data_IF_650362514631
#
_entry.id   IF_650362514631
#
_cell.length_a   1.000
_cell.length_b   1.000
_cell.length_c   1.000
_cell.angle_alpha   90.00
_cell.angle_beta   90.00
_cell.angle_gamma   90.00
#
_symmetry.space_group_name_H-M   'P 1'
#
loop_
_entity.id
_entity.type
_entity.pdbx_description
1 polymer ?
#
# COMPACT_ATOMS: atom_id res chain seq x y z
N UNK A 1 14.64 14.80 -4.74
CA UNK A 1 13.27 14.92 -3.86
C UNK A 1 12.46 16.08 -4.34
N UNK A 2 11.22 15.11 -4.57
CA UNK A 2 10.55 16.14 -5.29
C UNK A 2 9.59 17.29 -4.69
N UNK A 3 9.20 18.31 -5.44
CA UNK A 3 8.65 19.46 -4.57
C UNK A 3 7.34 19.08 -3.36
N UNK A 4 6.60 17.82 -4.25
CA UNK A 4 5.50 17.08 -3.13
C UNK A 4 6.08 16.86 -2.28
N UNK A 5 7.22 15.92 -1.97
CA UNK A 5 7.59 15.18 -0.95
C UNK A 5 7.92 16.07 -0.27
N UNK A 6 8.54 17.15 -0.26
CA UNK A 6 8.36 18.18 0.92
C UNK A 6 7.16 18.74 1.30
N UNK A 7 6.04 19.00 0.92
CA UNK A 7 4.82 19.12 0.86
C UNK A 7 4.38 18.09 1.67
N UNK A 8 4.31 16.98 1.31
CA UNK A 8 4.13 15.90 2.06
C UNK A 8 4.61 15.37 3.40
N UNK A 9 6.03 15.47 3.49
CA UNK A 9 7.06 15.24 4.69
C UNK A 9 6.56 16.31 5.54
N UNK A 10 5.95 17.32 5.17
CA UNK A 10 5.25 18.41 6.30
C UNK A 10 4.15 18.16 6.90
N UNK A 11 3.54 17.08 6.13
CA UNK A 11 1.73 17.40 6.60
C UNK A 11 1.43 16.26 6.97
N UNK A 12 2.31 14.97 6.42
CA UNK A 12 1.39 13.57 7.00
C UNK A 12 2.19 12.28 6.45
N UNK A 13 1.90 11.23 6.94
CA UNK A 13 2.31 9.87 6.47
C UNK A 13 1.03 9.60 5.59
N UNK A 14 1.00 8.89 4.37
CA UNK A 14 0.66 8.81 3.07
C UNK A 14 0.19 7.59 2.78
N UNK A 15 -1.16 7.23 2.55
CA UNK A 15 -1.57 6.00 1.87
C UNK A 15 -2.44 5.61 1.19
N UNK A 16 -2.04 5.25 -0.04
CA UNK A 16 -2.93 5.43 -1.28
C UNK A 16 -4.02 4.00 -0.99
N UNK A 17 -5.44 4.27 -0.57
CA UNK A 17 -6.07 3.39 -1.25
C UNK A 17 -6.29 2.65 -2.69
N UNK A 18 -7.45 1.60 -2.03
CA UNK A 18 -8.01 1.07 -3.47
C UNK A 18 -9.30 2.06 -3.45
N UNK A 19 -9.71 2.79 -2.07
CA UNK A 19 -11.08 3.92 -2.24
C UNK A 19 -10.74 5.23 -1.96
N UNK A 20 -9.26 6.26 -2.32
CA UNK A 20 -9.11 6.83 -2.25
C UNK A 20 -8.03 6.94 -1.46
N UNK A 21 -7.43 8.34 -1.18
CA UNK A 21 -6.18 8.62 -0.53
C UNK A 21 -6.41 9.03 1.25
N UNK A 22 -5.64 8.36 2.38
CA UNK A 22 -6.06 8.04 3.51
C UNK A 22 -4.17 8.62 4.24
N UNK A 23 -4.41 9.77 4.71
CA UNK A 23 -3.46 11.00 5.47
C UNK A 23 -3.36 10.54 6.85
N UNK A 24 -2.36 10.39 8.03
CA UNK A 24 -2.51 10.81 9.39
C UNK A 24 -2.35 12.19 9.36
N UNK A 25 -3.38 13.16 9.65
CA UNK A 25 -3.42 14.76 9.80
C UNK A 25 -4.76 14.74 10.39
N UNK A 26 -4.70 16.18 12.07
CA UNK A 26 -4.86 16.81 12.37
C UNK A 26 -6.00 17.49 11.15
N UNK A 27 -7.15 17.82 11.75
CA UNK A 27 -8.05 19.00 10.73
C UNK A 27 -7.24 20.34 10.41
N UNK A 28 -6.74 21.18 11.34
CA UNK A 28 -6.46 21.94 11.45
C UNK A 28 -5.23 21.94 10.69
N UNK A 29 -4.25 20.86 11.06
CA UNK A 29 -2.97 20.73 9.77
C UNK A 29 -3.34 20.65 8.28
N UNK A 30 -4.01 19.93 8.25
CA UNK A 30 -4.79 19.62 6.47
C UNK A 30 -5.37 21.31 6.18
N UNK A 31 -6.36 21.75 6.92
CA UNK A 31 -6.95 23.19 6.40
C UNK A 31 -5.46 24.15 6.06
N UNK A 32 -4.91 23.96 7.15
CA UNK A 32 -3.19 24.76 7.07
C UNK A 32 -2.73 24.11 5.30
N UNK A 33 -2.63 23.32 5.13
CA UNK A 33 -1.97 22.19 3.73
C UNK A 33 -2.73 22.18 3.04
N UNK A 34 -4.07 22.54 2.54
CA UNK A 34 -4.44 22.69 1.51
C UNK A 34 -4.21 23.49 0.80
N UNK A 35 -4.17 25.10 0.80
CA UNK A 35 -3.49 26.14 -0.17
C UNK A 35 -2.09 25.47 -0.61
N UNK A 36 -0.91 25.12 0.32
CA UNK A 36 0.23 24.41 -0.40
C UNK A 36 -0.35 23.35 -0.99
N UNK A 37 -0.64 22.15 -0.83
CA UNK A 37 -0.78 21.34 -1.93
C UNK A 37 -1.73 21.90 -3.04
N UNK A 38 -2.40 22.67 -2.95
CA UNK A 38 -3.04 23.28 -4.55
C UNK A 38 -2.06 24.40 -5.11
N UNK A 39 -1.44 25.07 -4.22
CA UNK A 39 -0.49 25.81 -4.70
C UNK A 39 1.15 25.06 -5.80
N UNK A 40 0.98 23.81 -5.01
CA UNK A 40 2.53 23.19 -5.13
C UNK A 40 2.24 22.46 -6.55
N UNK A 41 0.67 22.04 -6.57
CA UNK A 41 0.26 21.05 -7.80
C UNK A 41 -0.52 22.07 -8.98
N UNK A 42 -0.57 23.40 -9.01
CA UNK A 42 -0.54 24.55 -10.22
C UNK A 42 0.53 24.45 -10.56
N UNK A 43 1.51 25.09 -9.52
CA UNK A 43 3.35 24.79 -9.95
C UNK A 43 3.69 23.96 -10.63
N UNK A 44 3.26 22.36 -10.16
CA UNK A 44 4.15 21.25 -10.73
C UNK A 44 2.98 20.82 -11.97
N UNK A 45 1.81 20.85 -12.25
CA UNK A 45 0.90 19.97 -12.94
C UNK A 45 1.15 20.06 -14.69
N UNK A 46 2.04 21.51 -15.33
CA UNK A 46 2.17 21.27 -16.38
C UNK A 46 3.34 20.23 -16.76
N UNK A 47 4.62 20.41 -16.20
CA UNK A 47 5.96 19.57 -16.05
C UNK A 47 5.65 18.59 -16.00
N UNK A 48 4.78 17.48 -15.13
CA UNK A 48 4.27 16.58 -14.86
C UNK A 48 3.29 16.07 -15.61
N UNK A 49 2.24 16.77 -16.40
CA UNK A 49 1.51 16.20 -17.10
C UNK A 49 2.89 16.00 -18.63
N UNK A 50 3.63 16.66 -18.97
CA UNK A 50 4.62 16.58 -20.32
C UNK A 50 5.47 15.52 -19.39
N UNK A 51 6.13 15.11 -18.98
CA UNK A 51 7.11 14.19 -18.04
C UNK A 51 5.38 12.69 -18.37
N UNK A 52 4.64 12.64 -17.46
CA UNK A 52 3.71 11.58 -17.90
C UNK A 52 3.10 11.31 -19.46
N UNK A 53 2.97 12.67 -20.51
CA UNK A 53 2.97 12.45 -21.53
C UNK A 53 4.19 11.43 -22.58
N UNK A 54 5.52 11.46 -22.00
CA UNK A 54 6.49 10.61 -22.42
C UNK A 54 6.91 9.58 -21.87
N UNK A 55 6.27 9.13 -20.27
CA UNK A 55 6.56 8.44 -19.88
C UNK A 55 5.45 7.81 -18.73
N UNK A 56 4.32 7.15 -19.18
CA UNK A 56 3.48 6.55 -18.10
C UNK A 56 3.76 5.63 -16.79
N UNK A 57 3.30 5.58 -15.95
CA UNK A 57 3.80 4.78 -15.19
C UNK A 57 3.79 2.71 -15.58
N UNK A 58 2.72 2.75 -16.76
CA UNK A 58 3.24 0.80 -17.25
C UNK A 58 4.41 1.31 -17.63
N UNK A 59 5.06 2.16 -18.38
CA UNK A 59 6.49 2.63 -19.06
C UNK A 59 7.14 1.83 -17.90
N UNK A 60 6.83 2.67 -16.54
CA UNK A 60 8.39 2.68 -15.49
C UNK A 60 8.00 1.47 -14.96
N UNK A 61 6.87 0.81 -14.60
CA UNK A 61 6.57 -0.34 -14.19
C UNK A 61 6.92 -1.64 -15.24
N UNK A 62 7.21 -1.57 -16.38
CA UNK A 62 7.59 -2.38 -17.26
C UNK A 62 9.12 -2.65 -17.01
N UNK A 63 9.96 -1.23 -16.91
CA UNK A 63 11.63 -1.42 -17.20
C UNK A 63 11.88 -1.75 -15.76
N UNK A 64 11.01 -1.32 -14.59
CA UNK A 64 11.36 -2.36 -12.85
C UNK A 64 11.06 -3.95 -12.98
N UNK A 65 10.03 -4.13 -13.84
CA UNK A 65 10.35 -5.61 -14.11
C UNK A 65 11.08 -5.94 -15.12
N UNK A 66 11.83 -5.52 -16.21
CA UNK A 66 12.75 -5.76 -16.55
C UNK A 66 14.08 -5.75 -16.02
N UNK A 67 14.12 -5.30 -14.79
CA UNK A 67 15.46 -4.85 -13.98
C UNK A 67 15.63 -5.83 -12.83
N UNK A 68 14.50 -5.72 -11.99
CA UNK A 68 13.98 -6.95 -11.60
C UNK A 68 14.74 -8.82 -11.99
N UNK A 69 14.09 -8.95 -13.15
CA UNK A 69 14.25 -9.96 -13.86
C UNK A 69 15.88 -9.79 -14.12
N UNK A 70 16.37 -8.70 -14.71
CA UNK A 70 17.74 -9.04 -15.17
C UNK A 70 18.81 -9.07 -13.69
N UNK A 71 18.55 -8.53 -12.13
CA UNK A 71 19.03 -8.88 -11.32
C UNK A 71 18.88 -10.71 -10.45
N UNK A 72 17.85 -11.01 -10.68
CA UNK A 72 17.19 -12.11 -10.75
C UNK A 72 18.31 -13.42 -11.43
N UNK A 73 18.17 -12.57 -12.69
CA UNK A 73 19.08 -13.88 -13.94
C UNK A 73 20.66 -13.79 -13.54
N UNK A 74 21.16 -12.40 -12.77
CA UNK A 74 22.05 -12.50 -12.58
C UNK A 74 22.71 -12.69 -11.04
N UNK A 75 21.52 -13.17 -10.49
CA UNK A 75 21.98 -14.23 -8.82
C UNK A 75 21.94 -15.52 -9.66
N UNK A 76 21.60 -16.13 -9.69
CA UNK A 76 21.35 -17.38 -9.96
C UNK A 76 22.55 -17.94 -11.13
N UNK A 77 23.31 -16.58 -12.12
CA UNK A 77 23.92 -17.13 -12.86
C UNK A 77 25.22 -16.77 -11.55
N UNK A 78 25.66 -16.23 -10.69
CA UNK A 78 26.51 -16.12 -9.69
C UNK A 78 26.53 -17.74 -8.82
N UNK A 79 25.62 -18.01 -8.39
CA UNK A 79 24.97 -19.70 -7.46
C UNK A 79 25.51 -20.71 -8.78
N UNK A 80 25.87 -20.34 -9.64
CA UNK A 80 25.87 -21.38 -11.00
C UNK A 80 27.09 -21.13 -11.43
N UNK A 81 28.39 -20.13 -11.23
CA UNK A 81 29.34 -19.77 -11.93
C UNK A 81 30.18 -19.14 -10.70
N UNK A 82 30.07 -18.77 -9.86
CA UNK A 82 30.61 -17.82 -8.93
C UNK A 82 31.04 -16.48 -9.53
N UNK A 83 30.65 -16.29 -11.23
CA UNK A 83 31.20 -14.86 -11.19
C UNK A 83 29.92 -13.76 -10.99
N UNK A 84 30.62 -12.76 -10.48
CA UNK A 84 29.73 -11.72 -9.96
C UNK A 84 30.26 -10.33 -10.65
N UNK A 85 29.38 -9.77 -11.41
CA UNK A 85 29.37 -8.58 -12.09
C UNK A 85 28.84 -7.35 -10.90
N UNK A 86 30.24 -6.90 -9.95
CA UNK A 86 29.63 -5.74 -9.21
C UNK A 86 29.15 -4.73 -9.27
N UNK A 87 29.20 -4.46 -10.53
CA UNK A 87 29.56 -2.73 -10.85
C UNK A 87 27.79 -2.79 -12.02
N UNK A 88 27.38 -4.01 -12.44
CA UNK A 88 26.25 -3.69 -13.26
C UNK A 88 25.39 -3.83 -12.39
N UNK A 89 24.93 -5.26 -11.18
CA UNK A 89 24.56 -5.21 -10.17
C UNK A 89 23.85 -3.78 -9.55
N UNK A 90 25.05 -3.20 -8.85
CA UNK A 90 25.24 -1.66 -8.27
C UNK A 90 24.35 -0.68 -8.94
N UNK A 91 24.54 -0.30 -10.89
CA UNK A 91 23.71 0.09 -11.66
C UNK A 91 22.11 -0.05 -11.57
N UNK A 92 22.25 -1.34 -11.60
CA UNK A 92 20.55 -2.02 -11.50
C UNK A 92 20.25 -1.44 -10.34
N UNK A 93 20.24 -2.26 -9.13
CA UNK A 93 20.34 -1.57 -7.94
C UNK A 93 19.45 -0.08 -7.70
N UNK A 94 20.92 0.48 -8.34
CA UNK A 94 20.26 1.96 -8.30
C UNK A 94 19.54 2.66 -9.21
N UNK A 95 19.52 2.03 -10.57
CA UNK A 95 18.48 2.00 -11.13
C UNK A 95 16.53 1.49 -10.73
N UNK A 96 16.46 0.56 -9.99
CA UNK A 96 15.48 0.11 -9.53
C UNK A 96 14.85 1.27 -8.45
N UNK A 97 16.01 2.07 -7.40
CA UNK A 97 15.65 2.95 -6.33
C UNK A 97 15.36 3.90 -6.87
N UNK A 98 16.04 4.34 -7.84
CA UNK A 98 14.99 5.46 -8.84
C UNK A 98 13.80 5.11 -9.53
N UNK A 99 13.46 4.29 -10.09
CA UNK A 99 12.01 3.85 -10.62
C UNK A 99 10.74 3.58 -9.65
N UNK A 100 11.15 3.07 -8.19
CA UNK A 100 10.49 3.12 -7.28
C UNK A 100 10.34 4.93 -6.27
N UNK A 101 11.15 5.35 -6.75
CA UNK A 101 11.04 6.57 -6.38
C UNK A 101 10.41 7.89 -7.19
N UNK A 102 10.72 6.90 -8.76
CA UNK A 102 9.12 7.81 -9.52
C UNK A 102 7.73 7.43 -9.34
N UNK A 103 7.99 5.93 -9.37
CA UNK A 103 6.07 5.89 -9.06
C UNK A 103 5.92 6.09 -7.79
N UNK A 104 6.62 6.21 -6.80
CA UNK A 104 6.24 6.69 -5.42
C UNK A 104 5.67 8.42 -5.46
N UNK A 105 6.29 9.22 -6.39
CA UNK A 105 6.19 10.48 -6.68
C UNK A 105 4.71 10.49 -7.48
N UNK A 106 4.95 9.71 -8.21
CA UNK A 106 3.24 9.57 -9.15
C UNK A 106 1.94 9.08 -8.32
N UNK A 107 2.27 8.11 -7.83
CA UNK A 107 1.63 8.12 -6.45
C UNK A 107 1.01 9.60 -5.50
N UNK A 108 2.40 9.77 -4.92
CA UNK A 108 2.09 11.46 -4.03
C UNK A 108 1.27 12.40 -5.22
N UNK A 109 2.12 12.50 -6.49
CA UNK A 109 1.18 13.48 -7.33
C UNK A 109 -0.26 13.62 -7.47
N UNK A 110 -0.71 11.87 -7.83
CA UNK A 110 -2.23 12.10 -7.73
C UNK A 110 -3.06 12.01 -7.01
N UNK A 111 -2.33 11.57 -5.52
CA UNK A 111 -3.22 11.83 -4.26
C UNK A 111 -3.41 13.71 -3.81
N UNK A 112 -2.15 14.47 -4.45
CA UNK A 112 -2.03 15.57 -4.37
C UNK A 112 -3.51 16.27 -5.13
N UNK A 113 -3.06 15.94 -6.21
CA UNK A 113 -3.90 16.19 -7.07
C UNK A 113 -5.51 16.33 -7.36
N UNK A 114 -6.18 14.80 -6.70
CA UNK A 114 -7.05 14.52 -6.13
C UNK A 114 -7.60 15.66 -4.79
N UNK A 115 -6.76 15.82 -3.86
CA UNK A 115 -6.78 16.63 -2.71
C UNK A 115 -7.22 18.17 -3.63
N UNK A 116 -6.11 18.65 -4.33
CA UNK A 116 -6.46 19.59 -4.73
C UNK A 116 -7.40 20.29 -5.71
N UNK A 117 -7.96 19.16 -6.34
CA UNK A 117 -9.51 19.31 -7.38
C UNK A 117 -10.77 19.07 -6.35
N UNK A 118 -11.03 18.19 -5.38
CA UNK A 118 -11.92 17.63 -4.75
C UNK A 118 -11.71 17.86 -3.24
N UNK A 119 -11.21 19.28 -2.72
CA UNK A 119 -10.66 19.58 -1.58
C UNK A 119 -12.50 18.95 -0.22
N UNK A 120 -13.50 19.59 -1.05
CA UNK A 120 -14.98 19.18 -0.46
C UNK A 120 -15.15 17.96 -0.26
N UNK A 121 -14.87 17.17 -1.12
CA UNK A 121 -15.01 15.54 -0.35
C UNK A 121 -14.17 14.55 0.81
N UNK A 122 -13.18 15.82 1.01
CA UNK A 122 -12.48 15.01 1.87
C UNK A 122 -13.23 15.57 3.51
N UNK A 123 -12.95 14.62 4.80
CA UNK A 123 -12.67 15.11 5.77
C UNK A 123 -11.67 14.95 7.00
N UNK A 124 -11.77 15.33 7.87
CA UNK A 124 -10.80 14.44 9.37
C UNK A 124 -11.44 13.68 10.26
N UNK A 125 -11.28 12.21 10.09
CA UNK A 125 -11.97 11.27 10.85
C UNK A 125 -10.88 11.77 12.36
N UNK A 126 -11.20 11.23 13.63
CA UNK A 126 -10.76 10.55 14.70
C UNK A 126 -11.27 9.42 14.70
N UNK A 127 -10.29 8.57 14.67
CA UNK A 127 -10.42 7.29 14.83
C UNK A 127 -10.45 6.56 16.24
N UNK A 128 -11.84 5.85 16.52
CA UNK A 128 -12.34 5.57 17.76
C UNK A 128 -12.41 3.59 16.91
N UNK A 129 -12.59 2.78 18.35
CA UNK A 129 -12.74 1.55 18.35
C UNK A 129 -14.41 1.28 17.53
N UNK A 130 -15.27 2.44 17.03
CA UNK A 130 -16.51 2.34 16.13
C UNK A 130 -16.25 2.71 14.41
N UNK A 131 -15.17 3.27 14.20
CA UNK A 131 -14.21 3.85 13.15
C UNK A 131 -13.06 2.91 12.40
N UNK A 132 -13.16 2.15 13.07
CA UNK A 132 -11.23 1.21 13.00
C UNK A 132 -11.09 1.01 11.41
N UNK A 133 -12.67 0.57 10.85
CA UNK A 133 -12.47 -0.09 9.29
C UNK A 133 -11.66 1.28 8.31
N UNK A 134 -12.30 2.50 8.79
CA UNK A 134 -11.54 3.62 8.12
C UNK A 134 -9.99 3.44 8.32
N UNK A 135 -9.38 3.08 8.76
CA UNK A 135 -8.09 3.11 9.06
C UNK A 135 -7.35 1.69 8.62
N UNK A 136 -8.16 0.84 8.73
CA UNK A 136 -8.01 -0.54 8.36
C UNK A 136 -8.04 -1.04 6.76
N UNK A 137 -9.01 0.03 6.04
CA UNK A 137 -8.66 0.34 4.36
C UNK A 137 -7.32 0.68 4.26
N UNK A 138 -6.49 1.36 4.49
CA UNK A 138 -4.89 0.95 4.34
C UNK A 138 -3.80 0.39 4.08
N UNK A 139 -4.57 -1.13 5.47
CA UNK A 139 -3.50 -1.82 5.97
C UNK A 139 -3.05 -2.16 4.99
N UNK A 140 -1.55 -2.92 5.34
CA UNK A 140 -1.27 -3.47 4.79
C UNK A 140 -0.38 -3.04 3.22
N UNK A 141 -0.80 -1.48 3.07
CA UNK A 141 0.04 -0.81 1.95
C UNK A 141 1.32 -0.06 2.75
N UNK A 142 2.20 -0.29 1.80
CA UNK A 142 3.73 -0.05 2.19
C UNK A 142 3.56 1.69 2.27
N UNK A 143 3.80 2.56 3.67
CA UNK A 143 3.62 3.66 4.01
C UNK A 143 5.23 4.29 3.37
N UNK A 144 5.79 4.44 2.80
CA UNK A 144 7.10 4.96 2.75
C UNK A 144 7.59 6.31 3.11
N UNK A 145 7.23 6.93 3.67
CA UNK A 145 7.42 8.20 4.90
C UNK A 145 7.66 7.88 6.43
N UNK A 146 7.01 6.75 6.64
CA UNK A 146 7.23 6.02 7.97
C UNK A 146 8.47 4.83 8.10
N UNK A 147 9.90 5.29 7.93
CA UNK A 147 11.02 4.37 8.94
C UNK A 147 10.81 3.86 9.86
N UNK A 148 11.10 2.31 9.64
CA UNK A 148 11.34 1.87 10.76
C UNK A 148 12.63 2.71 12.05
N UNK A 149 12.31 2.59 12.93
CA UNK A 149 13.64 3.58 14.03
C UNK A 149 14.32 2.30 14.07
N UNK A 150 14.68 1.41 13.97
CA UNK A 150 15.58 0.43 14.09
C UNK A 150 16.73 0.32 13.15
N UNK A 151 15.73 0.20 12.24
CA UNK A 151 16.63 -0.64 10.35
C UNK A 151 16.48 0.36 8.82
N UNK A 152 15.52 1.31 9.67
CA UNK A 152 14.94 2.44 8.42
C UNK A 152 14.81 2.43 7.39
N UNK A 153 14.12 0.78 7.51
CA UNK A 153 12.95 0.10 6.26
C UNK A 153 11.72 0.41 6.53
N UNK A 154 10.71 0.30 5.27
CA UNK A 154 9.61 1.25 5.76
C UNK A 154 8.77 0.44 6.20
N UNK A 155 8.00 0.85 7.21
CA UNK A 155 6.84 0.59 7.87
C UNK A 155 5.38 0.13 6.73
N UNK A 156 4.59 -0.49 7.59
CA UNK A 156 3.05 -0.97 7.31
C UNK A 156 2.55 -1.03 7.93
N UNK A 157 0.90 -0.33 8.10
CA UNK A 157 -0.05 -0.48 9.31
C UNK A 157 -0.52 -2.29 9.22
N UNK A 158 -0.36 -2.85 10.99
CA UNK A 158 -0.63 -4.37 11.09
C UNK A 158 -1.16 -4.41 12.38
N UNK A 159 -2.25 -5.33 12.55
CA UNK A 159 -2.70 -5.86 13.46
C UNK A 159 -2.24 -7.23 13.84
N UNK A 160 -2.93 -7.87 15.05
CA UNK A 160 -2.86 -9.29 15.45
C UNK A 160 -3.64 -9.87 14.96
N UNK A 161 -3.32 -11.22 13.90
CA UNK A 161 -4.18 -12.21 13.61
C UNK A 161 -6.01 -12.18 14.22
N UNK A 162 -6.47 -12.67 13.80
CA UNK A 162 -7.66 -13.57 14.06
C UNK A 162 -8.79 -13.00 14.21
N UNK A 163 -8.83 -11.76 14.52
CA UNK A 163 -9.62 -10.66 14.43
C UNK A 163 -10.58 -10.40 13.51
N UNK A 164 -12.17 -10.12 13.46
CA UNK A 164 -13.14 -9.94 11.93
C UNK A 164 -13.16 -8.25 12.85
N UNK A 165 -12.99 -7.76 13.90
CA UNK A 165 -13.50 -6.48 14.53
C UNK A 165 -12.13 -5.94 14.79
N UNK A 166 -11.26 -5.04 14.50
CA UNK A 166 -10.21 -4.82 15.43
C UNK A 166 -10.61 -3.73 16.53
N UNK A 167 -9.89 -3.22 17.79
CA UNK A 167 -9.56 -1.77 18.30
C UNK A 167 -8.68 -1.36 18.15
N UNK A 168 -8.81 0.21 18.18
CA UNK A 168 -7.20 0.81 17.96
C UNK A 168 -6.03 0.47 18.82
N UNK A 169 -6.20 -0.66 19.82
CA UNK A 169 -5.27 -0.53 20.36
C UNK A 169 -4.62 -1.97 19.86
N UNK A 170 -5.12 -2.70 19.03
CA UNK A 170 -4.76 -3.75 17.96
C UNK A 170 -3.72 -3.34 17.06
N UNK A 171 -3.54 -2.43 16.54
CA UNK A 171 -3.51 -1.46 14.93
C UNK A 171 -1.61 -1.39 16.05
N UNK A 172 -1.07 -1.25 14.50
CA UNK A 172 0.37 -0.55 14.99
C UNK A 172 1.18 -0.55 13.57
N UNK A 173 2.05 0.01 14.08
CA UNK A 173 3.00 -0.52 12.64
C UNK A 173 4.46 -1.56 12.78
N UNK A 174 3.91 -2.52 11.92
CA UNK A 174 4.83 -3.20 11.67
C UNK A 174 6.62 -3.55 10.54
N UNK A 175 7.45 -3.30 10.91
CA UNK A 175 8.63 -3.43 9.91
C UNK A 175 8.32 -4.42 9.07
N UNK A 176 8.56 -3.63 7.42
CA UNK A 176 8.09 -4.59 6.07
C UNK A 176 9.71 -5.64 6.19
N UNK A 177 10.63 -5.00 7.04
CA UNK A 177 11.80 -6.47 7.20
C UNK A 177 11.94 -7.53 7.63
N UNK A 178 10.47 -7.51 8.30
CA UNK A 178 10.26 -9.32 8.86
C UNK A 178 9.84 -10.03 7.86
N UNK A 179 9.89 -9.67 6.28
CA UNK A 179 9.89 -10.69 5.25
C UNK A 179 10.99 -11.30 5.30
N UNK A 180 12.04 -10.28 4.99
CA UNK A 180 13.41 -11.31 5.13
C UNK A 180 14.15 -11.55 6.12
N UNK A 181 15.13 -12.47 5.61
CA UNK A 181 15.57 -13.57 6.65
C UNK A 181 16.94 -13.83 6.46
N UNK A 182 18.14 -13.42 7.41
CA UNK A 182 19.26 -13.38 7.61
C UNK A 182 19.69 -14.27 8.57
N UNK A 183 20.52 -15.88 7.76
CA UNK A 183 21.11 -16.94 8.86
C UNK A 183 19.81 -17.15 9.52
N UNK A 184 18.81 -17.63 8.99
CA UNK A 184 17.60 -17.88 9.33
C UNK A 184 16.38 -17.06 10.15
N UNK A 185 16.81 -15.93 11.22
CA UNK A 185 16.24 -14.84 11.75
C UNK A 185 15.88 -13.77 10.38
N UNK A 186 14.87 -13.22 11.13
CA UNK A 186 13.92 -11.96 10.32
C UNK A 186 15.52 -11.04 10.65
N UNK A 187 14.76 -10.20 9.56
CA UNK A 187 16.31 -8.84 9.40
C UNK A 187 15.75 -8.00 10.54
N UNK A 188 14.37 -7.32 10.22
CA UNK A 188 13.65 -6.03 11.61
C UNK A 188 12.68 -7.02 11.74
N UNK A 189 12.39 -7.24 12.87
CA UNK A 189 10.98 -7.65 13.85
C UNK A 189 10.29 -6.49 14.41
N UNK A 190 10.81 -5.27 14.55
CA UNK A 190 10.23 -4.36 15.01
C UNK A 190 8.82 -3.81 15.10
N UNK A 191 7.87 -4.05 15.99
CA UNK A 191 6.60 -4.03 16.25
C UNK A 191 6.00 -2.28 16.97
N UNK A 192 5.22 -1.57 16.91
CA UNK A 192 5.04 -0.44 18.02
C UNK A 192 3.46 -0.21 17.75
N UNK A 193 2.88 0.18 18.67
CA UNK A 193 1.77 0.79 18.78
C UNK A 193 1.09 1.98 17.90
N UNK A 194 0.34 2.03 17.41
CA UNK A 194 0.02 3.46 17.08
C UNK A 194 0.09 4.45 18.16
N UNK A 195 0.44 5.60 18.09
CA UNK A 195 0.18 6.87 18.22
C UNK A 195 -1.13 7.82 18.59
N UNK A 196 -1.77 8.35 19.75
CA UNK A 196 -3.25 9.12 19.04
C UNK A 196 -2.94 9.71 17.99
N UNK A 197 -2.10 10.35 18.03
CA UNK A 197 -1.87 10.95 16.45
C UNK A 197 -2.36 10.24 15.18
N UNK A 198 -1.83 9.37 15.22
CA UNK A 198 -2.18 8.05 14.06
C UNK A 198 -3.86 7.78 13.70
N UNK A 199 -4.09 8.06 14.46
CA UNK A 199 -5.63 8.30 14.70
C UNK A 199 -6.43 9.54 14.53
N UNK A 200 -6.19 10.13 13.51
CA UNK A 200 -6.20 11.53 13.36
C UNK A 200 -5.74 11.57 11.97
N UNK A 201 -7.17 11.18 10.85
CA UNK A 201 -6.97 10.34 9.39
C UNK A 201 -8.05 11.65 8.83
N UNK A 202 -7.14 12.08 7.21
CA UNK A 202 -7.68 13.04 6.74
C UNK A 202 -8.01 11.80 5.48
N UNK A 203 -9.18 12.25 4.82
CA UNK A 203 -9.42 10.67 4.47
C UNK A 203 -10.98 11.23 3.51
N UNK A 204 -11.15 10.75 1.95
CA UNK A 204 -12.58 11.09 1.31
C UNK A 204 -13.67 10.72 2.11
N UNK A 205 -14.72 11.75 2.30
CA UNK A 205 -15.67 11.32 2.90
C UNK A 205 -17.26 11.09 2.26
N UNK A 206 -17.27 11.55 0.75
CA UNK A 206 -17.98 10.64 0.41
C UNK A 206 -17.48 9.41 0.02
N UNK A 207 -17.75 8.77 0.91
CA UNK A 207 -17.68 7.15 1.19
C UNK A 207 -18.73 6.38 2.39
N UNK A 208 -20.35 5.91 2.02
CA UNK A 208 -21.09 5.42 2.95
C UNK A 208 -20.23 4.62 4.01
N UNK A 209 -19.68 3.65 3.68
CA UNK A 209 -18.72 2.85 4.93
C UNK A 209 -18.24 3.97 5.84
N UNK A 210 -18.13 5.03 5.64
CA UNK A 210 -16.85 5.44 6.79
C UNK A 210 -18.13 6.42 7.60
N UNK A 211 -18.75 6.89 7.21
CA UNK A 211 -19.73 8.11 7.57
C UNK A 211 -20.86 7.81 8.16
N UNK A 212 -21.61 6.77 7.78
CA UNK A 212 -22.98 5.83 8.23
C UNK A 212 -22.68 4.68 8.81
N UNK A 213 -21.50 3.89 8.70
CA UNK A 213 -21.47 2.33 9.64
C UNK A 213 -20.51 2.81 10.52
N UNK A 214 -20.77 2.01 11.57
CA UNK A 214 -18.98 1.51 12.58
C UNK A 214 -18.45 0.24 12.26
N UNK A 215 -17.47 0.34 12.15
CA UNK A 215 -16.57 -0.71 11.94
C UNK A 215 -17.63 -2.20 12.38
N UNK A 216 -18.30 -2.52 13.27
CA UNK A 216 -18.85 -3.65 13.55
C UNK A 216 -19.87 -4.05 12.52
N UNK A 217 -20.45 -2.61 12.36
CA UNK A 217 -21.91 -2.71 11.04
C UNK A 217 -21.33 -3.12 9.69
N UNK A 218 -20.41 -2.26 9.18
CA UNK A 218 -19.45 -2.79 8.37
C UNK A 218 -19.19 -4.15 7.69
N UNK A 219 -18.61 -4.66 8.83
CA UNK A 219 -17.62 -6.17 9.13
C UNK A 219 -19.06 -7.01 8.56
N UNK A 220 -20.28 -6.70 9.73
CA UNK A 220 -21.42 -7.46 9.75
C UNK A 220 -21.85 -7.88 8.27
N UNK A 221 -22.11 -6.35 7.89
CA UNK A 221 -22.66 -6.54 6.53
C UNK A 221 -21.71 -7.28 5.14
N UNK A 222 -20.37 -6.93 5.03
CA UNK A 222 -19.47 -7.90 4.50
C UNK A 222 -19.84 -9.23 4.74
N UNK A 223 -19.72 -9.41 5.67
CA UNK A 223 -19.31 -11.25 5.82
C UNK A 223 -20.81 -11.92 5.75
N UNK A 224 -21.85 -11.45 6.18
CA UNK A 224 -23.06 -11.85 5.74
C UNK A 224 -23.59 -11.75 4.01
N UNK A 225 -22.48 -11.42 3.52
CA UNK A 225 -22.56 -11.58 2.16
C UNK A 225 -20.89 -12.41 1.43
N UNK A 226 -20.42 -13.28 2.07
CA UNK A 226 -19.20 -13.88 2.01
C UNK A 226 -19.63 -14.72 0.72
N UNK A 227 -20.26 -15.63 0.27
CA UNK A 227 -20.28 -16.11 -0.65
C UNK A 227 -19.91 -15.24 -1.86
N UNK A 228 -21.08 -14.00 -2.37
CA UNK A 228 -20.80 -12.90 -3.34
C UNK A 228 -19.49 -12.42 -3.02
N UNK A 229 -18.88 -12.26 -1.89
CA UNK A 229 -17.48 -11.39 -1.51
C UNK A 229 -16.36 -12.40 -2.38
N UNK A 230 -16.13 -13.82 -2.13
CA UNK A 230 -15.67 -14.58 -2.62
C UNK A 230 -15.53 -15.38 -4.27
N UNK A 231 -16.76 -15.01 -4.62
CA UNK A 231 -17.19 -15.12 -6.18
C UNK A 231 -16.69 -13.79 -6.85
N UNK A 232 -16.41 -12.80 -6.18
CA UNK A 232 -15.69 -11.71 -7.02
C UNK A 232 -14.47 -11.43 -6.72
N UNK A 233 -13.95 -12.07 -5.65
CA UNK A 233 -12.15 -12.24 -5.25
C UNK A 233 -12.22 -13.25 -6.45
N UNK A 234 -12.53 -14.00 -6.20
CA UNK A 234 -11.83 -15.44 -7.29
C UNK A 234 -12.17 -14.67 -9.16
N UNK A 235 -13.14 -13.79 -9.32
CA UNK A 235 -13.00 -13.56 -10.64
C UNK A 235 -11.66 -12.62 -10.47
N UNK A 236 -11.46 -11.18 -10.03
CA UNK A 236 -10.19 -10.93 -9.62
C UNK A 236 -9.43 -11.51 -9.85
N UNK A 237 -9.05 -12.80 -8.71
CA UNK A 237 -7.90 -13.72 -8.92
C UNK A 237 -7.53 -14.15 -10.24
N UNK A 238 -8.39 -14.33 -10.75
CA UNK A 238 -8.45 -14.98 -12.46
C UNK A 238 -7.90 -14.36 -13.48
N UNK A 239 -8.29 -12.86 -13.22
CA UNK A 239 -8.03 -11.70 -14.23
C UNK A 239 -6.81 -11.44 -14.00
N UNK A 240 -5.61 -11.13 -15.10
CA UNK A 240 -3.92 -10.49 -15.03
C UNK A 240 -4.14 -8.97 -15.05
N UNK A 241 -5.24 -8.34 -15.41
CA UNK A 241 -5.16 -7.19 -15.67
C UNK A 241 -5.35 -6.48 -14.19
N UNK A 242 -6.65 -6.91 -13.62
CA UNK A 242 -7.11 -6.87 -12.31
C UNK A 242 -6.41 -7.24 -11.06
N UNK A 243 -5.63 -8.57 -10.91
CA UNK A 243 -5.19 -9.32 -10.05
C UNK A 243 -4.44 -8.44 -8.91
N UNK A 244 -3.88 -7.13 -9.29
CA UNK A 244 -2.92 -6.23 -8.81
C UNK A 244 -3.36 -5.21 -8.52
N UNK A 245 -3.02 -4.68 -7.68
CA UNK A 245 -3.43 -2.53 -7.51
C UNK A 245 -1.91 -2.08 -6.96
N UNK A 246 -2.00 -0.77 -7.29
CA UNK A 246 -0.87 0.23 -7.16
C UNK A 246 -0.28 0.22 -5.97
N UNK A 247 -1.53 0.83 -5.24
CA UNK A 247 -2.12 0.77 -3.71
C UNK A 247 -0.82 -0.51 -2.93
N UNK A 248 -0.71 -1.44 -3.23
CA UNK A 248 -0.40 -2.32 -2.50
C UNK A 248 1.38 -2.86 -3.68
N UNK A 249 2.73 -2.48 -3.22
CA UNK A 249 3.37 -2.50 -4.20
C UNK A 249 4.46 -3.37 -2.83
N UNK A 250 5.70 -4.33 -2.87
CA UNK A 250 6.64 -4.88 -2.50
C UNK A 250 7.37 -3.65 -2.32
N UNK A 251 7.88 -3.41 -1.14
CA UNK A 251 8.69 -2.91 -0.60
C UNK A 251 10.32 -3.07 -0.64
N UNK A 252 10.79 -4.43 -1.46
CA UNK A 252 11.93 -4.57 -2.29
C UNK A 252 11.63 -4.33 -3.54
N UNK A 253 10.73 -4.78 -4.13
CA UNK A 253 11.08 -5.06 -5.38
C UNK A 253 10.83 -4.23 -6.14
N UNK A 254 9.12 -3.04 -5.34
CA UNK A 254 8.41 -2.08 -6.46
C UNK A 254 7.37 -2.43 -7.26
N UNK A 255 7.52 -3.69 -7.37
CA UNK A 255 6.28 -4.17 -8.37
C UNK A 255 5.04 -4.69 -7.72
N UNK A 256 3.74 -4.56 -8.16
CA UNK A 256 2.16 -4.47 -7.45
C UNK A 256 2.50 -5.61 -7.04
N UNK A 257 1.80 -5.97 -6.17
CA UNK A 257 1.62 -7.42 -5.16
C UNK A 257 0.34 -8.23 -6.06
N UNK A 258 0.18 -9.16 -6.49
CA UNK A 258 -0.37 -10.20 -6.97
C UNK A 258 -1.59 -10.76 -5.81
N UNK A 259 -2.94 -10.73 -6.32
CA UNK A 259 -3.90 -11.72 -5.26
C UNK A 259 -3.72 -13.58 -5.50
N UNK A 260 -3.53 -13.96 -4.80
CA UNK A 260 -3.51 -15.72 -4.31
C UNK A 260 -4.85 -15.68 -3.36
N UNK A 261 -4.73 -17.00 -3.32
CA UNK A 261 -5.76 -17.69 -2.42
C UNK A 261 -5.02 -18.69 -1.65
N UNK A 262 -5.43 -19.00 -0.33
CA UNK A 262 -4.66 -19.66 0.21
C UNK A 262 -5.15 -20.93 0.07
N UNK A 263 -4.13 -22.17 0.17
CA UNK A 263 -4.10 -23.36 -0.04
C UNK A 263 -4.97 -24.15 1.38
N UNK A 264 -4.64 -23.63 2.55
CA UNK A 264 -4.76 -24.03 3.59
C UNK A 264 -5.58 -22.86 4.26
N UNK A 265 -6.71 -22.71 3.88
CA UNK A 265 -7.25 -21.70 5.43
C UNK A 265 -8.18 -22.40 6.07
N UNK A 266 -9.31 -21.39 7.14
CA UNK A 266 -9.96 -22.08 8.40
C UNK A 266 -11.61 -22.19 7.65
N UNK A 267 -11.73 -21.49 6.08
CA UNK A 267 -13.05 -21.16 5.46
C UNK A 267 -13.64 -20.32 5.77
N UNK A 268 -13.30 -19.28 6.90
CA UNK A 268 -13.48 -17.78 7.09
C UNK A 268 -12.74 -16.66 5.44
N UNK A 269 -13.92 -16.00 4.99
CA UNK A 269 -13.35 -14.89 3.75
C UNK A 269 -12.04 -14.53 4.05
N UNK A 270 -12.01 -13.74 5.62
CA UNK A 270 -11.39 -12.98 5.94
C UNK A 270 -9.18 -13.76 6.41
N UNK A 271 -9.41 -15.46 5.95
CA UNK A 271 -8.65 -16.20 6.14
C UNK A 271 -8.35 -16.79 4.61
N UNK A 272 -8.82 -16.38 3.58
CA UNK A 272 -8.51 -17.13 2.03
C UNK A 272 -7.87 -16.39 1.52
N UNK A 273 -7.84 -14.74 1.19
CA UNK A 273 -7.00 -14.06 0.28
C UNK A 273 -5.83 -13.68 1.23
N UNK A 274 -4.54 -13.04 0.28
CA UNK A 274 -4.06 -12.73 0.58
C UNK A 274 -2.96 -12.02 -1.04
N UNK A 275 -2.53 -10.90 -0.89
CA UNK A 275 -1.01 -9.79 -1.70
C UNK A 275 0.00 -10.89 -1.68
N UNK A 276 0.64 -11.23 -2.87
CA UNK A 276 2.20 -11.59 -2.42
C UNK A 276 3.03 -11.01 -4.17
N UNK A 277 4.11 -10.77 -3.50
CA UNK A 277 5.22 -10.32 -4.75
C UNK A 277 5.01 -11.48 -5.86
N UNK A 278 5.10 -11.16 -6.77
CA UNK A 278 5.56 -11.76 -8.09
C UNK A 278 6.48 -12.40 -8.19
N UNK A 279 7.65 -11.76 -7.53
CA UNK A 279 8.95 -12.47 -7.18
C UNK A 279 9.05 -13.72 -6.35
N UNK A 280 8.16 -14.15 -5.79
CA UNK A 280 7.62 -15.42 -5.14
C UNK A 280 8.47 -16.62 -5.90
N UNK A 281 9.27 -17.08 -4.93
CA UNK A 281 9.37 -18.88 -6.05
C UNK A 281 10.06 -19.13 -4.55
N UNK A 282 8.95 -20.44 -3.44
CA UNK A 282 9.49 -20.81 -2.55
C UNK A 282 9.98 -20.29 -1.67
N UNK A 283 11.41 -20.44 -0.84
CA UNK A 283 11.57 -19.71 0.08
C UNK A 283 13.49 -19.09 -0.45
N UNK A 284 13.51 -19.57 -1.78
CA UNK A 284 14.63 -18.60 -2.64
C UNK A 284 14.10 -17.52 -3.44
N UNK A 285 13.09 -17.24 -3.70
CA UNK A 285 12.03 -16.15 -3.91
C UNK A 285 11.95 -14.71 -2.55
N UNK A 286 10.60 -13.83 -3.15
CA UNK A 286 10.56 -12.72 -2.26
C UNK A 286 9.54 -13.26 -1.56
N UNK A 287 9.65 -13.13 -0.14
CA UNK A 287 8.49 -13.39 0.93
C UNK A 287 7.55 -12.49 1.42
N UNK A 288 7.89 -10.99 0.60
CA UNK A 288 6.64 -10.01 1.19
C UNK A 288 5.26 -10.62 0.81
N UNK A 289 4.12 -10.43 1.54
CA UNK A 289 3.08 -10.63 1.43
C UNK A 289 1.78 -9.70 2.20
N UNK A 290 0.97 -9.83 1.96
CA UNK A 290 -0.04 -8.96 2.51
C UNK A 290 -1.18 -9.43 2.59
N UNK A 291 -1.44 -10.57 3.76
CA UNK A 291 -3.10 -10.61 3.88
C UNK A 291 -4.12 -9.96 4.24
N UNK A 292 -4.77 -9.87 3.36
CA UNK A 292 -6.27 -9.41 3.44
C UNK A 292 -7.32 -10.39 4.48
N UNK A 293 -7.18 -9.36 5.75
CA UNK A 293 -7.60 -9.93 6.93
C UNK A 293 -8.86 -9.11 7.55
N UNK A 294 -9.50 -7.66 7.04
CA UNK A 294 -10.44 -7.28 7.22
C UNK A 294 -11.81 -6.65 6.20
N UNK A 295 -12.52 -7.06 6.46
CA UNK A 295 -13.67 -6.40 5.29
C UNK A 295 -13.51 -5.20 4.95
N UNK A 296 -12.81 -4.08 5.18
CA UNK A 296 -12.42 -3.00 4.98
C UNK A 296 -11.21 -3.31 4.06
N UNK A 297 -10.11 -3.83 4.01
CA UNK A 297 -9.10 -4.35 3.51
C UNK A 297 -9.43 -5.00 1.75
N UNK A 298 -10.59 -5.75 2.31
CA UNK A 298 -11.31 -6.70 0.96
C UNK A 298 -12.02 -5.51 -0.03
N UNK A 299 -13.01 -4.53 0.87
CA UNK A 299 -13.75 -3.70 0.10
C UNK A 299 -12.36 -2.45 -0.68
N UNK A 300 -11.73 -2.08 -0.02
CA UNK A 300 -10.84 -1.39 -0.33
C UNK A 300 -9.55 -2.01 -2.27
N UNK A 301 -9.56 -2.78 -1.55
CA UNK A 301 -8.87 -4.41 -3.01
C UNK A 301 -9.36 -4.34 -4.07
N UNK A 302 -10.89 -4.37 -3.18
CA UNK A 302 -11.96 -5.36 -4.69
C UNK A 302 -11.78 -3.43 -5.41
N UNK A 303 -12.08 -2.50 -4.82
CA UNK A 303 -13.05 -1.17 -5.33
C UNK A 303 -11.64 -0.55 -6.15
N UNK A 304 -10.42 -0.42 -5.26
CA UNK A 304 -8.44 -0.59 -6.59
C UNK A 304 -9.32 -1.85 -7.70
N UNK A 305 -9.57 -2.74 -7.54
CA UNK A 305 -9.26 -3.32 -8.75
C UNK A 305 -10.49 -3.45 -9.86
N UNK A 306 -11.44 -3.20 -9.38
CA UNK A 306 -12.82 -3.26 -10.36
C UNK A 306 -13.64 -1.88 -10.53
N UNK A 307 -13.54 -0.62 -9.55
CA UNK A 307 -14.00 0.26 -9.53
C UNK A 307 -15.23 0.40 -8.37
N UNK A 308 -15.25 -1.08 -7.83
CA UNK A 308 -16.47 -0.96 -7.28
C UNK A 308 -16.20 -2.10 -5.73
N UNK A 309 -16.61 -1.58 -4.84
CA UNK A 309 -15.92 -2.51 -3.85
C UNK A 309 -16.52 -2.96 -2.78
N UNK A 310 -16.76 -4.25 -2.00
CA UNK A 310 -17.64 -5.05 -1.72
C UNK A 310 -19.40 -4.95 -1.84
N UNK A 311 -19.59 -3.96 -1.53
CA UNK A 311 -20.97 -3.56 -2.54
C UNK A 311 -21.10 -3.03 -4.25
#
# INVERSE_FOLDING_TARGET
MGILSQVFAAVADVAITGAGVLFRAAKKIVDAAVPRIQAAIAAAKDTWNQARAQRSDADIGGELQEINDHLEKLKRQYERTGKFDHDLVERLKARRRELKGELRESDEFTAASDIAENEAEYDSFVIDDDRTHIIEAAMGQTVYNKPCPICSGPMRLQWKGGLSVTSTSDLGWGCTRWYWKKNGAHVCNHWEKLHPDDFQIFAKANRPEFTELTASQFSGMVLAHQPEVIDRMEIVRKDNQINSVTAYRCPGHGESLVLRKKIKHDGTLLDMYYLRCPRWDGDMGCQYMVKLKSPAQLHAFLNASTGKGVF
#
